data_IF_411947208425
#
_entry.id   IF_411947208425
#
_cell.length_a   1.000
_cell.length_b   1.000
_cell.length_c   1.000
_cell.angle_alpha   90.00
_cell.angle_beta   90.00
_cell.angle_gamma   90.00
#
_symmetry.space_group_name_H-M   'P 1'
#
loop_
_entity.id
_entity.type
_entity.pdbx_description
1 polymer ?
#
# COMPACT_ATOMS: atom_id res chain seq x y z
N UNK A 1 6.14 3.63 42.54
CA UNK A 1 6.56 2.60 41.87
C UNK A 1 6.45 3.22 39.93
N UNK A 2 7.95 4.08 39.72
CA UNK A 2 7.46 4.56 38.53
C UNK A 2 8.23 3.13 37.04
N UNK A 3 6.93 2.77 36.96
CA UNK A 3 7.54 2.31 35.20
C UNK A 3 8.37 3.42 34.37
N UNK A 4 9.68 3.41 34.23
CA UNK A 4 9.87 3.72 32.93
C UNK A 4 9.77 2.79 31.77
N UNK A 5 9.40 3.27 31.34
CA UNK A 5 8.96 3.47 29.84
C UNK A 5 10.54 3.77 29.34
N UNK A 6 11.93 2.60 28.94
CA UNK A 6 12.85 2.23 28.35
C UNK A 6 12.25 2.94 27.17
N UNK A 7 12.32 3.66 26.27
CA UNK A 7 12.47 4.40 24.98
C UNK A 7 13.33 3.49 24.18
N UNK A 8 12.79 2.14 23.58
CA UNK A 8 13.78 1.52 22.82
C UNK A 8 14.33 2.62 21.57
N UNK A 9 15.62 3.08 22.01
CA UNK A 9 16.49 3.38 20.96
C UNK A 9 16.38 2.86 19.94
N UNK A 10 15.26 3.02 18.81
CA UNK A 10 15.27 2.38 17.45
C UNK A 10 16.80 3.23 16.72
N UNK A 11 17.50 1.95 16.59
CA UNK A 11 18.70 2.08 15.81
C UNK A 11 18.66 2.61 14.58
N UNK A 12 19.00 3.86 14.19
CA UNK A 12 19.15 4.23 13.21
C UNK A 12 19.41 3.40 11.41
N UNK A 13 18.88 2.92 10.86
CA UNK A 13 18.07 1.44 9.86
C UNK A 13 18.32 2.39 8.25
N UNK A 14 19.33 2.40 7.27
CA UNK A 14 19.36 2.90 6.05
C UNK A 14 19.28 1.86 4.92
N UNK A 15 18.88 1.91 4.05
CA UNK A 15 19.36 0.72 2.74
C UNK A 15 19.43 1.69 2.01
N UNK A 16 20.58 1.08 1.06
CA UNK A 16 21.21 1.55 -0.61
C UNK A 16 21.14 0.47 -1.67
N UNK A 17 20.18 0.14 -2.10
CA UNK A 17 20.04 -0.40 -3.39
C UNK A 17 20.00 0.00 -4.70
N UNK A 18 20.66 -0.91 -5.49
CA UNK A 18 21.29 0.10 -7.59
C UNK A 18 21.05 -1.25 -8.20
N UNK A 19 20.68 -0.83 -9.07
CA UNK A 19 20.16 -1.82 -10.40
C UNK A 19 21.25 -1.49 -11.65
N UNK A 20 21.83 -2.19 -12.06
CA UNK A 20 22.64 -1.92 -13.68
C UNK A 20 21.47 -2.86 -14.66
N UNK A 21 20.88 -2.28 -15.68
CA UNK A 21 19.68 -3.12 -16.14
C UNK A 21 19.93 -2.79 -17.87
N UNK A 22 20.75 -2.11 -18.13
CA UNK A 22 21.40 -2.18 -19.83
C UNK A 22 22.20 -2.82 -19.96
N UNK A 23 22.90 -2.61 -19.13
CA UNK A 23 24.55 -3.14 -19.11
C UNK A 23 25.20 -4.03 -17.58
N UNK A 24 25.56 -5.31 -17.58
CA UNK A 24 26.46 -5.53 -16.08
C UNK A 24 27.66 -4.69 -15.99
N UNK A 25 28.14 -4.37 -14.87
CA UNK A 25 29.28 -3.40 -14.50
C UNK A 25 30.23 -4.58 -15.29
N UNK A 26 31.26 -3.88 -15.12
CA UNK A 26 32.32 -4.15 -15.25
C UNK A 26 33.51 -4.78 -14.18
N UNK A 27 34.36 -5.34 -14.15
CA UNK A 27 35.39 -6.02 -13.29
C UNK A 27 35.77 -5.08 -12.17
N UNK A 28 36.66 -3.29 -13.20
CA UNK A 28 36.69 -2.21 -12.72
C UNK A 28 35.65 -1.57 -11.98
N UNK A 29 34.73 -1.22 -12.26
CA UNK A 29 33.61 -1.11 -11.85
C UNK A 29 33.01 -1.53 -10.60
N UNK A 30 33.16 -2.84 -10.78
CA UNK A 30 32.84 -3.63 -8.90
C UNK A 30 33.79 -3.36 -8.19
N UNK A 31 35.14 -3.04 -8.74
CA UNK A 31 36.62 -2.68 -7.52
C UNK A 31 36.19 -1.39 -7.87
N UNK A 32 36.09 -0.14 -7.94
CA UNK A 32 35.92 1.37 -7.83
C UNK A 32 34.18 1.01 -6.45
N UNK A 33 33.56 0.44 -6.68
CA UNK A 33 32.48 0.47 -5.65
C UNK A 33 32.46 -0.54 -4.58
N UNK A 34 33.91 -1.17 -4.75
CA UNK A 34 33.73 -2.35 -3.10
C UNK A 34 35.41 -1.06 -2.51
N UNK A 35 35.66 -0.07 -3.11
CA UNK A 35 36.43 1.05 -2.71
C UNK A 35 35.36 1.97 -1.80
N UNK A 36 34.27 2.69 -2.30
CA UNK A 36 33.58 3.33 -1.66
C UNK A 36 32.39 2.51 -0.39
N UNK A 37 32.40 0.90 -0.47
CA UNK A 37 31.94 0.44 0.76
C UNK A 37 32.29 -1.18 0.59
N UNK A 38 33.22 -1.72 2.06
CA UNK A 38 33.91 -2.45 1.82
C UNK A 38 32.41 -4.21 2.19
N UNK A 39 31.33 -3.50 2.90
CA UNK A 39 30.64 -4.05 3.69
C UNK A 39 28.82 -4.23 2.19
N UNK A 40 29.26 -3.81 1.65
CA UNK A 40 28.43 -3.78 0.05
C UNK A 40 27.85 -5.25 -0.05
N UNK A 41 26.98 -5.44 -0.92
CA UNK A 41 26.90 -6.79 -1.47
C UNK A 41 27.12 -6.29 -3.11
N UNK A 42 28.11 -6.99 -4.10
CA UNK A 42 28.16 -5.91 -4.91
C UNK A 42 28.23 -7.56 -5.88
N UNK A 43 27.13 -7.22 -7.11
CA UNK A 43 27.02 -8.39 -8.07
C UNK A 43 27.78 -7.57 -9.58
N UNK A 44 27.55 -8.37 -10.25
CA UNK A 44 27.31 -8.30 -11.84
C UNK A 44 26.46 -6.49 -12.30
N UNK A 45 25.18 -6.96 -11.62
CA UNK A 45 23.98 -6.05 -12.05
C UNK A 45 22.96 -5.38 -10.42
N UNK A 46 24.13 -5.65 -9.45
CA UNK A 46 23.94 -5.06 -8.23
C UNK A 46 24.46 -4.72 -7.29
N UNK A 47 24.31 -3.45 -6.89
CA UNK A 47 25.18 -2.89 -5.26
C UNK A 47 24.24 -2.81 -4.34
N UNK A 48 23.57 -3.30 -3.07
CA UNK A 48 23.09 -3.18 -1.94
C UNK A 48 24.30 -3.31 -1.15
N UNK A 49 23.68 -2.32 -0.07
CA UNK A 49 23.92 -1.84 1.67
C UNK A 49 22.84 -1.65 2.19
N UNK A 50 23.20 -1.81 3.40
CA UNK A 50 22.64 -1.82 4.70
C UNK A 50 23.81 -1.29 5.88
N UNK A 51 22.55 0.09 6.77
CA UNK A 51 23.93 0.52 7.82
C UNK A 51 22.45 0.60 9.01
N UNK A 52 22.73 0.26 10.12
CA UNK A 52 22.44 0.62 11.38
C UNK A 52 22.71 1.56 12.05
N UNK A 53 23.91 2.15 11.72
CA UNK A 53 24.69 3.30 12.04
C UNK A 53 25.34 3.35 11.14
N UNK A 54 25.95 4.66 11.38
CA UNK A 54 26.68 6.22 10.32
C UNK A 54 25.88 5.66 8.91
N UNK A 55 27.14 6.52 7.52
CA UNK A 55 26.59 7.10 6.34
C UNK A 55 26.99 6.44 5.15
N UNK A 56 26.80 6.50 4.24
CA UNK A 56 26.66 5.63 2.88
C UNK A 56 27.68 7.11 2.80
N UNK A 57 28.96 6.46 1.97
CA UNK A 57 30.37 7.56 1.66
C UNK A 57 29.97 7.82 0.36
N UNK A 58 29.41 6.89 -0.19
CA UNK A 58 28.74 7.06 -2.14
C UNK A 58 28.16 8.81 -2.30
N UNK A 59 28.38 8.90 -3.30
CA UNK A 59 26.94 9.69 -3.62
C UNK A 59 25.83 9.13 -4.88
N UNK A 60 24.82 9.04 -4.36
CA UNK A 60 23.79 7.91 -5.55
C UNK A 60 24.18 8.71 -6.96
N UNK A 61 23.96 9.81 -6.47
CA UNK A 61 23.58 10.49 -8.44
C UNK A 61 25.09 10.50 -8.88
N UNK A 62 25.79 10.22 -8.55
CA UNK A 62 27.32 10.28 -9.24
C UNK A 62 27.15 8.49 -9.55
N UNK A 63 26.79 7.90 -8.67
CA UNK A 63 26.42 6.24 -8.83
C UNK A 63 25.69 5.72 -10.16
N UNK A 64 24.54 7.18 -10.50
CA UNK A 64 23.39 6.66 -11.24
C UNK A 64 24.12 7.26 -12.42
N UNK A 65 24.66 8.50 -12.46
CA UNK A 65 25.29 8.98 -13.28
C UNK A 65 26.34 7.85 -14.23
N UNK A 66 27.22 6.98 -13.42
CA UNK A 66 28.33 6.33 -14.10
C UNK A 66 27.95 4.54 -14.25
N UNK A 67 27.34 4.22 -13.63
CA UNK A 67 26.69 2.75 -13.05
C UNK A 67 25.37 2.15 -13.61
N UNK A 68 24.46 3.10 -12.60
CA UNK A 68 23.06 2.05 -12.61
C UNK A 68 21.99 3.24 -12.97
N UNK A 69 21.25 1.82 -13.73
CA UNK A 69 20.10 2.25 -14.17
C UNK A 69 18.34 2.81 -13.45
N UNK A 70 18.87 2.30 -11.89
CA UNK A 70 17.69 2.03 -10.90
C UNK A 70 18.45 2.54 -9.62
N UNK A 71 17.47 3.08 -8.53
CA UNK A 71 18.27 3.55 -7.55
C UNK A 71 16.99 3.14 -6.37
N UNK A 72 17.07 3.19 -5.29
CA UNK A 72 16.10 3.19 -4.21
C UNK A 72 17.41 3.47 -2.96
N UNK A 73 16.22 4.12 -1.75
CA UNK A 73 16.94 4.42 -0.61
C UNK A 73 15.62 4.20 0.37
N UNK A 74 15.99 3.90 1.79
CA UNK A 74 14.63 3.66 2.62
C UNK A 74 15.13 3.59 4.00
N UNK A 75 14.97 4.53 5.14
CA UNK A 75 15.13 4.68 6.38
C UNK A 75 14.29 4.57 7.09
N UNK A 76 14.75 3.97 8.16
CA UNK A 76 13.40 3.96 9.23
C UNK A 76 12.75 4.99 9.72
N UNK A 77 13.65 6.22 9.71
CA UNK A 77 12.77 7.53 10.51
C UNK A 77 11.62 8.01 9.03
N UNK A 78 11.62 7.26 8.06
CA UNK A 78 10.45 7.76 6.93
C UNK A 78 11.40 8.06 5.86
N UNK A 79 12.38 8.73 5.20
CA UNK A 79 12.87 9.00 4.23
C UNK A 79 13.69 7.95 3.10
N UNK A 80 12.65 7.90 1.95
CA UNK A 80 12.18 7.41 1.00
C UNK A 80 12.77 7.89 -0.21
N UNK A 81 13.73 6.95 -1.05
CA UNK A 81 13.77 7.84 -2.56
C UNK A 81 14.15 6.91 -3.39
N UNK A 82 13.85 7.31 -4.54
CA UNK A 82 13.20 6.55 -6.11
C UNK A 82 14.38 7.26 -6.93
N UNK A 83 15.25 6.33 -7.73
CA UNK A 83 15.46 7.10 -8.88
C UNK A 83 15.60 6.47 -10.11
N UNK A 84 15.41 7.32 -11.64
CA UNK A 84 15.68 5.79 -12.66
C UNK A 84 16.06 6.71 -13.49
N UNK A 85 17.39 6.07 -14.34
CA UNK A 85 17.76 6.61 -15.66
C UNK A 85 17.53 6.22 -16.77
N UNK A 86 16.92 7.04 -17.69
CA UNK A 86 16.43 6.59 -18.98
C UNK A 86 17.31 7.40 -20.06
N UNK A 87 17.27 6.70 -21.32
CA UNK A 87 18.82 7.23 -22.07
C UNK A 87 18.10 8.80 -22.50
N UNK A 88 18.98 9.41 -22.93
CA UNK A 88 18.34 10.82 -23.68
C UNK A 88 17.73 10.16 -24.82
N UNK A 89 17.00 11.64 -25.26
CA UNK A 89 15.81 11.41 -26.27
C UNK A 89 14.99 9.95 -26.04
N UNK A 90 14.55 9.82 -25.18
CA UNK A 90 13.24 9.32 -24.99
C UNK A 90 12.36 10.18 -24.44
N UNK A 91 12.47 11.42 -23.74
CA UNK A 91 11.59 12.08 -23.55
C UNK A 91 12.04 13.53 -23.87
N UNK A 92 11.67 14.72 -23.91
CA UNK A 92 12.06 16.15 -23.98
C UNK A 92 11.80 17.00 -22.63
N UNK A 93 13.06 17.79 -22.38
CA UNK A 93 13.20 18.26 -20.73
C UNK A 93 11.86 19.14 -20.76
N UNK A 94 11.38 19.56 -21.79
CA UNK A 94 9.87 20.19 -21.45
C UNK A 94 8.93 19.57 -20.96
N UNK A 95 8.69 18.52 -21.34
CA UNK A 95 8.02 17.41 -21.16
C UNK A 95 7.88 17.13 -20.15
N UNK A 96 9.32 16.28 -19.53
CA UNK A 96 9.55 16.07 -17.90
C UNK A 96 9.48 17.37 -17.65
N UNK A 97 9.73 18.25 -17.35
CA UNK A 97 9.45 19.64 -16.33
C UNK A 97 8.10 20.06 -16.13
N UNK A 98 7.03 19.65 -16.92
CA UNK A 98 5.41 19.84 -16.68
C UNK A 98 5.43 18.68 -15.37
N UNK A 99 6.13 17.58 -14.94
CA UNK A 99 6.05 16.58 -14.01
C UNK A 99 6.89 16.95 -12.87
N UNK A 100 7.80 17.04 -13.06
CA UNK A 100 9.13 16.71 -12.08
C UNK A 100 10.02 18.25 -12.54
N UNK A 101 9.22 19.05 -11.29
CA UNK A 101 9.87 20.62 -11.10
C UNK A 101 10.18 20.67 -9.68
N UNK A 102 10.34 19.80 -8.75
CA UNK A 102 9.69 20.43 -7.57
C UNK A 102 11.03 19.33 -6.76
N UNK A 103 10.99 20.16 -5.26
CA UNK A 103 12.69 18.48 -4.85
C UNK A 103 11.92 17.37 -4.50
N UNK A 104 10.71 17.01 -4.57
CA UNK A 104 10.03 15.81 -3.80
C UNK A 104 10.11 15.03 -5.43
N UNK A 105 10.45 16.03 -6.44
CA UNK A 105 9.38 15.39 -7.89
C UNK A 105 10.76 16.09 -8.77
N UNK A 106 11.43 15.84 -9.26
CA UNK A 106 12.79 16.56 -9.90
C UNK A 106 13.80 15.05 -11.01
N UNK A 107 14.29 15.24 -12.09
CA UNK A 107 14.86 15.65 -13.25
C UNK A 107 16.41 16.02 -13.48
N UNK A 108 17.41 15.18 -13.57
CA UNK A 108 18.37 15.89 -13.88
C UNK A 108 18.85 15.47 -16.02
N UNK A 109 19.46 16.28 -16.47
CA UNK A 109 19.87 15.81 -17.60
C UNK A 109 21.51 15.56 -17.77
N UNK A 110 22.11 14.67 -17.86
CA UNK A 110 23.59 14.45 -17.86
C UNK A 110 23.57 13.99 -19.29
N UNK A 111 24.87 13.51 -20.23
CA UNK A 111 25.38 13.35 -21.08
C UNK A 111 24.74 11.88 -21.68
N UNK A 112 23.84 12.29 -22.35
CA UNK A 112 23.11 10.98 -23.23
C UNK A 112 21.85 10.51 -22.30
N UNK A 113 21.77 10.51 -21.16
CA UNK A 113 20.38 10.24 -20.47
C UNK A 113 19.59 11.23 -19.43
N UNK A 114 18.70 10.94 -18.97
CA UNK A 114 17.89 11.75 -17.83
C UNK A 114 17.87 10.69 -16.71
N UNK A 115 17.54 11.76 -15.32
CA UNK A 115 17.90 10.58 -14.42
C UNK A 115 16.51 11.68 -13.52
N UNK A 116 15.55 10.71 -13.35
CA UNK A 116 15.01 11.27 -12.56
C UNK A 116 14.82 11.00 -11.06
N UNK A 117 14.37 11.53 -10.59
CA UNK A 117 14.18 11.46 -8.63
C UNK A 117 13.11 11.77 -7.65
N UNK A 118 12.33 10.44 -7.18
CA UNK A 118 11.27 11.11 -6.56
C UNK A 118 12.02 10.68 -5.10
N UNK A 119 11.70 11.82 -4.25
CA UNK A 119 11.77 11.91 -2.63
C UNK A 119 11.05 12.23 -1.83
N UNK A 120 10.84 11.44 -0.55
CA UNK A 120 9.65 11.94 0.59
C UNK A 120 10.38 11.47 1.73
N UNK A 121 10.22 12.63 2.70
CA UNK A 121 10.53 12.82 4.10
C UNK A 121 9.33 12.82 4.66
N UNK A 122 8.84 11.26 5.28
CA UNK A 122 7.59 11.38 6.52
C UNK A 122 7.88 11.16 7.92
N UNK A 123 7.08 11.44 8.45
CA UNK A 123 6.71 10.85 9.73
C UNK A 123 7.27 9.19 9.73
N UNK A 124 8.11 8.16 10.69
CA UNK A 124 7.80 7.14 10.07
C UNK A 124 6.78 6.35 10.80
N UNK A 125 6.18 5.36 10.18
CA UNK A 125 4.79 4.67 10.29
C UNK A 125 5.46 3.51 11.60
N UNK A 126 4.71 3.24 12.63
CA UNK A 126 4.59 2.35 14.08
C UNK A 126 5.00 1.40 13.32
N UNK A 127 5.24 0.51 12.40
CA UNK A 127 4.95 -0.59 11.57
C UNK A 127 6.69 -0.58 10.80
N UNK A 128 7.78 -0.69 10.94
CA UNK A 128 8.76 -1.31 10.09
C UNK A 128 9.18 -2.57 9.42
N UNK A 129 9.27 -2.78 8.53
CA UNK A 129 9.21 -3.93 7.45
C UNK A 129 11.09 -3.76 6.84
N UNK A 130 11.90 -4.70 7.40
CA UNK A 130 13.28 -4.62 6.50
C UNK A 130 12.78 -4.96 4.82
N UNK A 131 13.55 -4.15 4.64
CA UNK A 131 13.55 -4.15 2.84
C UNK A 131 13.94 -5.44 2.27
N UNK A 132 13.56 -5.72 1.30
CA UNK A 132 14.09 -6.83 0.40
C UNK A 132 13.09 -7.00 -1.12
N UNK A 133 13.54 -6.75 -2.01
CA UNK A 133 13.49 -6.72 -3.45
C UNK A 133 12.63 -5.97 -4.30
N UNK A 134 11.78 -4.41 -3.35
CA UNK A 134 11.03 -3.74 -3.53
C UNK A 134 11.67 -3.15 -4.89
N UNK A 135 12.71 -2.59 -5.23
CA UNK A 135 13.17 -2.24 -6.46
C UNK A 135 13.18 -2.98 -7.44
N UNK A 136 13.42 -4.47 -7.39
CA UNK A 136 13.40 -5.47 -8.49
C UNK A 136 11.53 -5.26 -9.14
N UNK A 137 10.81 -5.11 -8.08
CA UNK A 137 9.21 -4.96 -8.44
C UNK A 137 8.83 -3.63 -9.13
N UNK A 138 10.10 -2.40 -9.14
CA UNK A 138 9.46 -1.20 -9.28
C UNK A 138 10.06 -1.12 -10.77
N UNK A 139 11.38 -1.35 -11.21
CA UNK A 139 12.11 -1.20 -12.26
C UNK A 139 11.41 -1.26 -13.38
N UNK A 140 10.19 -2.14 -13.91
CA UNK A 140 9.22 -2.42 -15.23
C UNK A 140 9.16 -1.22 -15.62
N UNK A 141 8.65 0.00 -14.04
CA UNK A 141 8.34 0.95 -14.74
C UNK A 141 9.43 2.56 -15.26
N UNK A 142 10.59 2.10 -15.18
CA UNK A 142 11.85 2.21 -16.28
C UNK A 142 11.17 1.90 -18.03
N UNK A 143 11.23 1.05 -17.85
CA UNK A 143 10.63 0.62 -19.02
C UNK A 143 9.72 1.10 -19.88
N UNK A 144 8.37 1.14 -19.04
CA UNK A 144 7.19 2.47 -19.26
C UNK A 144 6.91 3.46 -19.62
N UNK A 145 8.26 4.20 -19.00
CA UNK A 145 8.41 5.77 -18.84
C UNK A 145 9.30 5.74 -20.64
N UNK A 146 10.47 4.77 -20.77
CA UNK A 146 11.08 4.79 -22.16
C UNK A 146 10.19 4.35 -23.42
N UNK A 147 9.14 3.23 -22.64
CA UNK A 147 8.07 3.44 -23.86
C UNK A 147 7.07 4.83 -24.24
N UNK A 148 7.51 5.97 -23.58
CA UNK A 148 6.64 6.97 -23.52
C UNK A 148 5.61 6.98 -22.74
N UNK A 149 5.39 5.85 -21.67
CA UNK A 149 4.33 6.03 -20.90
C UNK A 149 4.32 6.73 -19.73
N UNK A 150 3.87 8.01 -19.88
CA UNK A 150 4.01 9.19 -18.70
C UNK A 150 3.14 8.97 -17.03
N UNK A 151 2.45 7.77 -16.98
CA UNK A 151 2.23 7.68 -15.37
C UNK A 151 2.96 7.65 -14.78
N UNK A 152 4.28 7.52 -14.67
CA UNK A 152 5.29 7.61 -13.58
C UNK A 152 5.35 8.93 -13.23
N UNK A 153 5.54 9.72 -14.52
CA UNK A 153 6.21 10.79 -14.02
C UNK A 153 4.47 12.16 -13.55
N UNK A 154 3.52 11.43 -13.91
CA UNK A 154 1.96 12.16 -13.03
C UNK A 154 2.13 11.87 -11.88
N UNK A 155 2.47 10.46 -11.69
CA UNK A 155 2.43 9.88 -9.98
C UNK A 155 3.29 10.41 -9.82
N UNK A 156 4.70 11.35 -9.36
CA UNK A 156 5.76 12.08 -9.51
C UNK A 156 5.33 13.53 -9.24
N UNK A 157 4.51 14.06 -10.11
CA UNK A 157 3.69 15.12 -9.53
C UNK A 157 2.25 15.34 -9.18
N UNK A 158 1.77 14.27 -8.39
CA UNK A 158 0.77 13.77 -7.30
C UNK A 158 1.81 13.64 -5.82
N UNK A 159 2.83 13.52 -6.33
CA UNK A 159 3.49 13.32 -4.77
C UNK A 159 4.00 14.47 -4.42
N UNK A 160 4.31 15.21 -5.32
CA UNK A 160 4.63 16.78 -5.53
C UNK A 160 3.20 17.80 -4.72
N UNK A 161 2.64 17.36 -5.68
CA UNK A 161 0.93 17.94 -4.82
C UNK A 161 0.90 17.34 -3.65
N UNK A 162 0.99 16.39 -3.14
CA UNK A 162 1.02 15.76 -1.63
C UNK A 162 1.71 16.24 -0.69
N UNK A 163 2.78 16.50 -1.05
CA UNK A 163 4.23 17.26 -0.32
C UNK A 163 4.00 18.96 -0.20
N UNK A 164 2.91 19.00 -0.83
CA UNK A 164 2.60 20.44 -0.60
C UNK A 164 4.03 21.55 -1.42
N UNK A 165 4.30 20.90 -2.06
CA UNK A 165 5.41 21.76 -3.23
C UNK A 165 4.69 22.00 -4.40
N UNK A 166 3.37 22.45 -4.50
CA UNK A 166 2.76 22.20 -5.78
C UNK A 166 1.73 23.48 -5.66
N UNK A 167 1.74 24.76 -6.27
CA UNK A 167 1.18 26.22 -5.45
C UNK A 167 -0.80 25.45 -5.68
N UNK A 168 -1.19 25.88 -5.22
CA UNK A 168 -2.76 26.18 -5.47
C UNK A 168 -3.83 26.22 -6.70
N UNK A 169 -2.78 27.00 -7.64
CA UNK A 169 -3.26 28.15 -8.99
C UNK A 169 -2.72 27.62 -9.63
N UNK A 170 -1.78 26.25 -9.59
CA UNK A 170 -0.81 25.44 -10.74
C UNK A 170 -1.90 24.75 -11.18
N UNK A 171 -1.95 24.56 -12.47
CA UNK A 171 -2.53 23.76 -13.50
C UNK A 171 -2.21 22.45 -13.58
N UNK A 172 -2.97 21.75 -13.06
CA UNK A 172 -2.68 19.87 -13.58
C UNK A 172 -2.02 20.15 -14.75
N UNK A 173 -0.69 19.62 -14.93
CA UNK A 173 -0.08 18.73 -16.32
C UNK A 173 -1.14 17.60 -16.92
N UNK A 174 -1.55 17.25 -18.21
CA UNK A 174 -1.67 16.48 -18.90
C UNK A 174 -1.96 15.25 -18.31
N UNK A 175 -3.37 14.72 -18.06
CA UNK A 175 -3.73 13.67 -17.22
C UNK A 175 -3.09 12.56 -18.40
N UNK A 176 -1.89 11.40 -17.95
CA UNK A 176 -2.22 10.34 -19.04
C UNK A 176 -3.26 9.07 -19.22
N UNK A 177 -3.38 8.58 -20.41
CA UNK A 177 -4.28 7.49 -20.58
C UNK A 177 -4.12 6.34 -18.89
N UNK A 178 -5.07 5.73 -18.59
CA UNK A 178 -4.86 4.40 -18.00
C UNK A 178 -4.44 4.85 -16.20
N UNK A 179 -4.22 5.76 -16.06
CA UNK A 179 -4.25 6.28 -14.41
C UNK A 179 -5.17 5.04 -13.58
N UNK A 180 -6.39 4.82 -14.47
CA UNK A 180 -7.31 3.99 -13.12
C UNK A 180 -6.84 2.05 -13.18
N UNK A 181 -5.64 1.92 -14.06
CA UNK A 181 -5.45 0.65 -14.06
C UNK A 181 -3.83 0.64 -14.26
N UNK A 182 -3.29 0.77 -13.20
CA UNK A 182 -2.07 0.67 -12.88
C UNK A 182 -1.41 -0.67 -12.95
N UNK A 183 -0.05 -0.38 -13.54
CA UNK A 183 0.96 -1.66 -14.14
C UNK A 183 1.09 -1.85 -12.45
N UNK A 184 1.75 -3.65 -12.41
CA UNK A 184 2.55 -3.94 -10.80
C UNK A 184 3.38 -3.48 -10.46
N UNK A 185 4.16 -3.00 -11.76
CA UNK A 185 5.35 -1.70 -11.29
C UNK A 185 5.19 -0.20 -10.63
N UNK A 186 4.27 0.06 -11.35
CA UNK A 186 3.49 1.16 -10.74
C UNK A 186 3.00 1.48 -9.70
N UNK A 187 2.26 0.40 -9.39
CA UNK A 187 1.79 -0.20 -8.28
C UNK A 187 2.30 -0.08 -6.77
N UNK A 188 3.73 -0.69 -7.06
CA UNK A 188 4.75 -1.06 -6.47
C UNK A 188 5.16 0.40 -5.76
N UNK A 189 5.54 1.41 -6.83
CA UNK A 189 6.30 2.89 -6.57
C UNK A 189 5.07 3.40 -5.65
N UNK A 190 3.84 3.30 -5.91
CA UNK A 190 2.53 3.85 -5.18
C UNK A 190 2.53 3.48 -3.57
N UNK A 191 2.56 2.71 -3.69
CA UNK A 191 2.94 2.03 -2.43
C UNK A 191 4.45 2.17 -1.29
N UNK A 192 5.35 2.14 -2.25
CA UNK A 192 6.91 2.51 -1.87
C UNK A 192 6.79 3.75 -1.23
N UNK A 193 6.33 5.18 -2.13
CA UNK A 193 6.39 6.12 -2.29
C UNK A 193 4.79 6.94 -1.12
N UNK A 194 4.00 6.10 -1.01
CA UNK A 194 3.04 6.07 -0.27
C UNK A 194 1.99 7.50 -0.72
N UNK A 195 1.79 7.24 -2.10
CA UNK A 195 0.58 8.30 -2.87
C UNK A 195 -0.38 7.93 -2.67
N UNK A 196 -1.22 9.13 -2.38
CA UNK A 196 -2.56 9.28 -1.63
C UNK A 196 -3.49 8.25 -2.76
N UNK A 197 -4.21 7.33 -2.56
CA UNK A 197 -4.95 6.72 -3.57
C UNK A 197 -6.42 7.34 -4.03
N UNK A 198 -7.09 8.28 -2.96
CA UNK A 198 -7.54 9.41 -3.16
C UNK A 198 -7.60 10.00 -4.27
N UNK A 199 -6.09 11.09 -4.40
CA UNK A 199 -5.51 11.84 -5.03
C UNK A 199 -5.58 10.55 -6.23
N UNK A 200 -5.23 9.68 -6.64
CA UNK A 200 -4.99 8.83 -7.76
C UNK A 200 -6.28 8.31 -8.28
N UNK A 201 -7.39 8.46 -7.61
CA UNK A 201 -8.70 7.83 -7.81
C UNK A 201 -9.46 8.48 -8.63
N UNK A 202 -9.25 9.98 -8.12
CA UNK A 202 -9.82 11.13 -8.21
C UNK A 202 -8.85 11.75 -10.02
N UNK A 203 -7.79 11.50 -10.01
CA UNK A 203 -7.02 11.99 -11.13
C UNK A 203 -7.37 11.00 -12.41
N UNK A 204 -7.69 9.77 -12.06
CA UNK A 204 -8.00 8.58 -13.05
C UNK A 204 -9.67 8.77 -13.47
N UNK A 205 -10.51 9.83 -12.87
CA UNK A 205 -11.52 9.92 -13.51
C UNK A 205 -11.89 10.55 -14.76
N UNK A 206 -10.64 11.50 -14.42
CA UNK A 206 -10.13 12.20 -16.24
C UNK A 206 -9.23 11.72 -17.18
N UNK A 207 -8.51 10.30 -16.44
CA UNK A 207 -7.53 9.89 -17.42
C UNK A 207 -8.60 8.78 -18.64
N UNK A 208 -7.83 9.33 -19.89
CA UNK A 208 -8.78 8.23 -20.89
C UNK A 208 -8.23 6.65 -20.55
N UNK A 209 -8.93 5.77 -20.98
CA UNK A 209 -8.96 4.38 -21.03
C UNK A 209 -7.88 4.40 -21.83
N UNK A 210 -6.85 3.28 -21.40
CA UNK A 210 -5.55 2.34 -22.47
C UNK A 210 -6.40 1.65 -23.23
N UNK A 211 -6.14 2.10 -24.61
CA UNK A 211 -6.98 0.99 -25.42
C UNK A 211 -5.69 -0.08 -25.29
N UNK A 212 -6.40 -1.59 -25.45
CA UNK A 212 -5.94 -2.59 -24.88
C UNK A 212 -4.69 -2.91 -26.75
N UNK A 213 -4.78 -2.29 -27.34
CA UNK A 213 -4.00 -2.37 -28.28
C UNK A 213 -1.98 -2.13 -28.20
N UNK A 214 -1.45 -3.31 -28.55
CA UNK A 214 -0.91 -3.03 -29.31
C UNK A 214 -0.52 -3.06 -30.75
N UNK A 215 -2.07 -2.28 -31.44
CA UNK A 215 -2.35 -2.14 -32.03
C UNK A 215 -2.09 -1.05 -32.64
N UNK A 216 -1.20 -0.65 -33.66
CA UNK A 216 -0.69 0.54 -34.33
C UNK A 216 -1.68 1.49 -33.97
N UNK A 217 -1.23 2.72 -33.69
CA UNK A 217 -2.57 4.02 -33.33
C UNK A 217 -2.65 4.07 -35.08
N UNK A 218 -4.59 4.25 -35.49
CA UNK A 218 -4.83 4.26 -36.83
C UNK A 218 -4.20 5.19 -37.84
N UNK A 219 -3.55 5.14 -38.62
CA UNK A 219 -2.75 6.17 -39.33
C UNK A 219 -0.92 6.13 -38.86
N UNK A 220 -0.98 5.49 -38.31
CA UNK A 220 0.73 5.55 -38.18
C UNK A 220 1.48 5.09 -38.97
N UNK A 221 1.39 4.18 -39.83
CA UNK A 221 2.11 3.52 -40.48
C UNK A 221 1.95 4.61 -42.09
N UNK A 222 0.57 5.15 -42.54
CA UNK A 222 1.48 6.26 -43.22
C UNK A 222 1.27 7.59 -42.90
N UNK A 223 1.55 7.58 -41.68
CA UNK A 223 2.35 9.00 -40.78
C UNK A 223 4.04 8.41 -41.18
N UNK A 224 4.54 7.20 -40.79
CA UNK A 224 5.66 6.99 -41.21
C UNK A 224 6.21 6.81 -42.43
N UNK A 225 5.14 6.70 -43.28
CA UNK A 225 5.91 6.47 -44.76
C UNK A 225 5.68 7.83 -45.13
N UNK A 226 5.28 9.26 -44.65
CA UNK A 226 5.62 10.42 -44.80
C UNK A 226 6.79 10.55 -44.34
N UNK A 227 7.39 10.30 -43.30
CA UNK A 227 8.75 10.71 -42.67
C UNK A 227 9.80 10.33 -43.96
N UNK A 228 11.14 11.39 -44.30
CA UNK A 228 11.73 12.14 -44.52
C UNK A 228 12.58 10.84 -44.82
N UNK A 229 12.95 9.90 -46.05
CA UNK A 229 13.59 9.06 -46.48
C UNK A 229 15.14 8.60 -45.36
N UNK A 230 15.99 10.05 -45.47
CA UNK A 230 17.08 9.89 -44.55
C UNK A 230 16.42 9.97 -42.74
N UNK A 231 15.93 10.45 -42.72
CA UNK A 231 14.98 10.31 -40.89
C UNK A 231 14.63 8.63 -40.71
N UNK A 232 14.24 8.22 -41.81
CA UNK A 232 13.54 6.94 -41.48
C UNK A 232 14.57 5.40 -41.94
N UNK A 233 15.89 6.17 -42.80
CA UNK A 233 17.20 5.33 -42.48
C UNK A 233 17.94 5.03 -41.03
N UNK A 234 18.21 6.59 -40.43
CA UNK A 234 18.23 6.88 -39.32
C UNK A 234 17.82 6.19 -38.16
N UNK A 235 16.42 6.03 -37.82
CA UNK A 235 15.91 5.42 -36.94
C UNK A 235 15.52 3.98 -37.09
N UNK A 236 16.05 3.04 -38.75
CA UNK A 236 15.80 1.39 -38.85
C UNK A 236 17.31 1.44 -38.84
N UNK A 237 18.49 2.31 -38.13
CA UNK A 237 19.77 2.28 -37.88
C UNK A 237 20.21 1.90 -36.12
N UNK A 238 19.37 3.56 -36.04
CA UNK A 238 19.14 2.72 -34.45
C UNK A 238 18.36 2.01 -33.94
N UNK A 239 17.12 1.04 -34.43
CA UNK A 239 16.40 0.05 -33.85
C UNK A 239 17.70 -0.95 -34.34
N UNK A 240 18.16 -1.24 -35.76
CA UNK A 240 19.11 -2.27 -35.63
C UNK A 240 20.52 -2.05 -34.35
N UNK A 241 20.71 -1.23 -33.91
CA UNK A 241 21.82 -0.47 -32.95
C UNK A 241 21.19 -1.19 -31.40
N UNK A 242 19.84 -1.64 -31.37
CA UNK A 242 19.35 -1.93 -30.27
C UNK A 242 18.47 -0.90 -29.25
N UNK A 243 18.07 0.41 -29.95
CA UNK A 243 17.38 1.19 -29.42
C UNK A 243 15.86 0.72 -29.91
N UNK A 244 15.70 -0.35 -29.89
CA UNK A 244 13.91 -0.28 -30.58
C UNK A 244 12.89 -0.11 -29.88
N UNK A 245 12.78 -0.42 -28.52
CA UNK A 245 12.00 0.46 -27.81
C UNK A 245 12.18 2.21 -27.88
N UNK A 246 13.17 2.48 -27.45
CA UNK A 246 13.56 4.11 -27.63
C UNK A 246 13.00 4.95 -28.90
N UNK A 247 12.99 4.10 -30.36
CA UNK A 247 12.50 4.48 -31.28
C UNK A 247 10.65 4.32 -31.24
N UNK A 248 10.69 3.58 -31.03
CA UNK A 248 8.91 3.35 -30.83
C UNK A 248 8.24 4.61 -29.82
N UNK A 249 9.08 4.83 -28.83
CA UNK A 249 8.69 5.90 -27.92
C UNK A 249 8.60 6.93 -28.17
N UNK A 250 9.84 7.50 -29.20
CA UNK A 250 9.96 8.58 -30.40
C UNK A 250 9.05 8.55 -31.15
N UNK A 251 9.14 7.85 -32.13
CA UNK A 251 7.77 7.53 -32.87
C UNK A 251 6.27 7.84 -32.40
N UNK A 252 5.71 7.12 -31.53
CA UNK A 252 4.91 7.63 -31.04
C UNK A 252 4.31 8.59 -30.34
N UNK A 253 5.63 9.32 -29.43
CA UNK A 253 5.31 10.77 -29.37
C UNK A 253 5.16 11.64 -30.58
N UNK A 254 6.16 11.59 -31.70
CA UNK A 254 5.68 12.50 -32.62
C UNK A 254 4.60 12.10 -33.52
N UNK A 255 4.02 10.93 -33.54
CA UNK A 255 2.54 10.75 -34.64
C UNK A 255 1.87 11.52 -33.47
N UNK A 256 1.40 11.20 -31.57
CA UNK A 256 0.36 12.04 -31.61
C UNK A 256 0.70 13.41 -31.30
N UNK A 257 1.85 13.97 -31.50
CA UNK A 257 1.85 15.31 -31.75
C UNK A 257 1.47 15.67 -33.21
N UNK A 258 1.70 15.33 -33.97
CA UNK A 258 1.47 15.37 -34.85
C UNK A 258 -0.01 15.34 -35.56
N UNK A 259 -1.01 14.42 -34.92
CA UNK A 259 -2.61 14.11 -35.14
C UNK A 259 -2.69 15.21 -34.20
N UNK A 260 -2.81 15.89 -33.60
CA UNK A 260 -3.49 16.72 -32.36
C UNK A 260 -4.07 16.28 -31.89
N UNK A 261 -3.38 15.99 -30.53
CA UNK A 261 -4.03 15.06 -29.41
C UNK A 261 -5.37 16.31 -28.77
N UNK A 262 -6.44 15.53 -28.49
CA UNK A 262 -7.60 16.48 -28.16
C UNK A 262 -6.88 17.37 -26.61
N UNK A 263 -6.60 18.26 -26.97
CA UNK A 263 -6.31 19.09 -25.41
C UNK A 263 -7.22 18.69 -24.80
N UNK A 264 -6.29 18.45 -23.66
CA UNK A 264 -7.69 18.20 -22.30
C UNK A 264 -8.86 18.89 -22.29
N UNK A 265 -10.32 18.60 -21.93
CA UNK A 265 -11.10 19.49 -21.56
C UNK A 265 -10.34 20.59 -19.80
N UNK A 266 -10.74 21.53 -19.70
CA UNK A 266 -10.64 22.64 -19.10
C UNK A 266 -9.32 21.90 -17.52
N UNK A 267 -8.14 22.23 -17.88
CA UNK A 267 -7.40 21.59 -16.71
C UNK A 267 -7.76 22.45 -15.48
N UNK A 268 -7.96 21.11 -14.56
CA UNK A 268 -8.34 21.87 -12.87
C UNK A 268 -7.16 22.24 -12.38
N UNK A 269 -7.38 22.84 -11.22
CA UNK A 269 -6.00 23.13 -10.26
C UNK A 269 -5.90 22.13 -9.82
N UNK A 270 -4.48 22.68 -9.07
CA UNK A 270 -3.88 21.67 -7.86
C UNK A 270 -4.91 21.36 -6.71
N UNK A 271 -5.32 22.90 -6.39
CA UNK A 271 -6.48 22.80 -5.27
C UNK A 271 -7.85 22.48 -5.29
N UNK A 272 -8.42 22.29 -6.60
CA UNK A 272 -9.32 21.70 -7.34
C UNK A 272 -9.41 19.83 -7.07
N UNK A 273 -7.98 19.78 -7.47
CA UNK A 273 -7.72 18.29 -7.33
C UNK A 273 -7.57 17.75 -5.71
N UNK A 274 -6.66 18.23 -5.47
CA UNK A 274 -6.71 18.22 -3.63
C UNK A 274 -7.99 18.44 -3.01
N UNK A 275 -8.86 18.79 -2.99
CA UNK A 275 -10.25 19.25 -2.45
C UNK A 275 -11.18 18.12 -2.97
N UNK A 276 -11.12 17.90 -4.35
CA UNK A 276 -12.15 16.51 -4.54
C UNK A 276 -10.80 15.33 -3.90
N UNK A 277 -9.82 15.06 -4.21
CA UNK A 277 -9.80 13.70 -3.32
C UNK A 277 -9.79 13.76 -1.89
N UNK A 278 -10.05 14.77 -0.89
CA UNK A 278 -10.26 15.22 0.22
C UNK A 278 -11.61 14.66 0.34
N UNK A 279 -12.92 15.30 -0.54
CA UNK A 279 -13.81 15.21 -0.27
C UNK A 279 -14.38 13.06 -0.38
N UNK A 280 -13.86 12.75 -1.74
CA UNK A 280 -13.38 11.11 -2.06
C UNK A 280 -13.29 10.35 -0.71
N UNK A 281 -11.85 10.81 -0.15
CA UNK A 281 -11.18 10.78 1.32
C UNK A 281 -12.54 10.27 2.39
N UNK A 282 -12.97 11.78 2.63
CA UNK A 282 -14.47 11.55 3.98
C UNK A 282 -15.13 10.48 3.31
N UNK A 283 -15.84 10.41 1.89
CA UNK A 283 -16.81 10.05 1.92
C UNK A 283 -16.42 8.26 1.95
N UNK A 284 -15.48 7.67 1.69
CA UNK A 284 -14.95 6.28 1.35
C UNK A 284 -14.90 5.88 2.91
N UNK A 285 -14.29 7.25 3.61
CA UNK A 285 -14.13 6.22 5.08
C UNK A 285 -15.23 6.53 5.91
N UNK A 286 -16.16 7.05 5.82
CA UNK A 286 -17.37 7.32 6.17
C UNK A 286 -18.55 6.05 5.88
N UNK A 287 -18.37 6.04 4.39
CA UNK A 287 -18.77 4.79 3.97
C UNK A 287 -17.67 3.08 4.91
N UNK A 288 -17.19 3.14 4.93
CA UNK A 288 -16.54 2.24 5.48
C UNK A 288 -16.89 1.56 6.79
N UNK A 289 -16.54 2.56 7.61
CA UNK A 289 -17.43 3.09 8.90
C UNK A 289 -19.30 2.01 9.29
N UNK A 290 -19.62 3.12 8.42
CA UNK A 290 -21.23 2.26 8.04
C UNK A 290 -21.29 1.30 7.70
N UNK A 291 -20.96 0.41 6.59
CA UNK A 291 -20.51 -1.22 6.20
C UNK A 291 -20.13 -1.96 7.92
N UNK A 292 -19.07 -1.60 8.53
CA UNK A 292 -18.91 -1.98 10.20
C UNK A 292 -19.78 -1.85 10.97
N UNK A 293 -20.39 -0.77 11.04
CA UNK A 293 -21.33 -1.18 12.14
C UNK A 293 -22.48 -1.89 11.76
N UNK A 294 -22.82 -1.76 10.17
CA UNK A 294 -24.22 -2.86 9.64
C UNK A 294 -23.55 -4.35 9.74
N UNK A 295 -22.28 -4.39 9.63
CA UNK A 295 -21.83 -5.97 9.89
C UNK A 295 -21.60 -6.37 11.39
N UNK A 296 -21.16 -5.53 12.16
CA UNK A 296 -21.47 -6.04 13.60
C UNK A 296 -22.87 -5.99 14.37
N UNK A 297 -23.91 -4.88 13.93
CA UNK A 297 -25.53 -4.67 14.11
C UNK A 297 -25.67 -6.56 13.71
N UNK A 298 -25.67 -6.71 12.47
CA UNK A 298 -26.13 -8.19 11.72
C UNK A 298 -25.40 -9.09 12.21
N UNK A 299 -23.86 -9.12 12.74
CA UNK A 299 -23.52 -10.05 13.82
C UNK A 299 -24.40 -10.06 15.12
N UNK A 300 -24.57 -8.82 15.75
CA UNK A 300 -25.18 -9.08 16.72
C UNK A 300 -26.25 -9.82 16.99
N UNK A 301 -27.66 -9.16 16.06
CA UNK A 301 -28.47 -9.74 15.99
C UNK A 301 -28.99 -11.47 15.20
N UNK A 302 -27.75 -11.94 14.92
CA UNK A 302 -27.77 -13.79 14.52
C UNK A 302 -27.34 -14.42 15.86
N UNK A 303 -26.14 -13.55 16.41
CA UNK A 303 -26.08 -13.70 17.78
C UNK A 303 -27.29 -14.38 19.28
N UNK A 304 -27.96 -13.33 19.32
CA UNK A 304 -29.38 -12.70 19.86
C UNK A 304 -30.34 -13.85 19.51
N UNK A 305 -30.46 -13.61 17.93
CA UNK A 305 -31.64 -14.92 17.38
C UNK A 305 -30.88 -16.38 17.67
N UNK A 306 -29.68 -16.71 17.85
CA UNK A 306 -29.31 -17.94 18.28
C UNK A 306 -29.80 -18.69 19.37
N UNK A 307 -29.46 -17.40 20.59
CA UNK A 307 -29.30 -17.15 21.89
C UNK A 307 -30.91 -17.40 22.20
N UNK A 308 -31.88 -17.14 21.73
CA UNK A 308 -33.32 -17.10 21.99
C UNK A 308 -33.29 -18.36 21.45
N UNK A 309 -33.09 -19.08 20.43
CA UNK A 309 -33.30 -20.28 19.90
C UNK A 309 -33.15 -21.29 20.84
N UNK A 310 -31.59 -21.28 21.17
CA UNK A 310 -31.15 -21.80 22.21
C UNK A 310 -31.85 -21.92 23.66
N UNK A 311 -32.90 -20.57 23.77
CA UNK A 311 -33.53 -20.81 24.96
C UNK A 311 -34.63 -21.40 24.86
N UNK A 312 -35.03 -21.33 24.17
CA UNK A 312 -36.26 -22.00 23.44
C UNK A 312 -36.31 -23.47 23.49
N UNK A 313 -35.12 -24.10 22.91
CA UNK A 313 -34.79 -25.88 23.02
C UNK A 313 -34.44 -26.20 24.66
N UNK A 314 -33.79 -24.63 25.56
CA UNK A 314 -33.58 -25.25 27.25
C UNK A 314 -34.68 -25.37 27.21
N UNK A 315 -35.75 -24.05 27.10
CA UNK A 315 -37.90 -24.59 27.82
C UNK A 315 -38.20 -25.76 27.96
N UNK A 316 -37.97 -26.92 26.83
CA UNK A 316 -38.45 -28.03 26.40
C UNK A 316 -37.98 -29.16 27.34
N UNK A 317 -36.43 -28.88 27.64
CA UNK A 317 -36.14 -29.89 28.41
C UNK A 317 -35.36 -29.64 30.21
N UNK A 318 -35.82 -28.14 30.32
CA UNK A 318 -35.70 -27.36 31.96
C UNK A 318 -35.27 -28.57 33.06
N UNK A 319 -35.95 -29.30 33.35
CA UNK A 319 -35.91 -30.58 34.55
C UNK A 319 -34.57 -31.21 34.13
N UNK A 320 -34.45 -31.92 32.95
CA UNK A 320 -32.89 -32.31 32.48
C UNK A 320 -31.82 -31.52 32.25
N UNK A 321 -32.14 -30.21 32.20
CA UNK A 321 -31.10 -28.97 32.09
C UNK A 321 -30.57 -29.23 33.93
N UNK A 322 -31.53 -29.12 34.89
CA UNK A 322 -31.06 -28.86 36.12
C UNK A 322 -30.46 -30.34 36.42
N UNK A 323 -31.16 -31.19 35.87
CA UNK A 323 -30.03 -32.83 36.55
C UNK A 323 -28.41 -32.74 35.98
N UNK A 324 -28.79 -32.41 35.02
CA UNK A 324 -27.45 -32.14 34.32
C UNK A 324 -26.00 -31.40 34.55
N UNK A 325 -27.02 -30.24 35.39
CA UNK A 325 -26.65 -28.94 35.86
C UNK A 325 -25.82 -29.98 37.67
N UNK A 326 -26.29 -30.44 38.40
CA UNK A 326 -26.34 -31.18 39.32
C UNK A 326 -25.16 -32.65 39.44
N UNK A 327 -25.02 -33.42 37.91
CA UNK A 327 -24.38 -34.22 37.68
C UNK A 327 -22.50 -33.29 37.14
N UNK A 328 -22.76 -32.13 36.86
CA UNK A 328 -21.65 -31.61 36.28
C UNK A 328 -21.29 -31.15 37.79
N UNK A 329 -21.73 -30.66 39.02
CA UNK A 329 -21.63 -30.37 39.82
C UNK A 329 -20.73 -31.25 41.16
N UNK A 330 -21.47 -32.57 40.85
CA UNK A 330 -20.63 -33.91 41.68
C UNK A 330 -19.39 -34.68 40.88
N UNK A 331 -19.16 -33.93 39.70
CA UNK A 331 -17.78 -34.33 38.92
C UNK A 331 -17.10 -33.72 39.84
N UNK A 332 -16.65 -32.80 40.83
CA UNK A 332 -15.84 -32.11 41.14
C UNK A 332 -14.72 -31.76 40.11
N UNK A 333 -14.64 -31.51 38.96
CA UNK A 333 -13.78 -31.18 38.12
C UNK A 333 -13.78 -29.62 37.51
N UNK A 334 -12.97 -28.50 37.65
CA UNK A 334 -13.24 -27.93 37.85
C UNK A 334 -14.03 -26.69 36.19
N UNK A 335 -13.81 -27.95 35.57
CA UNK A 335 -14.01 -27.58 33.91
C UNK A 335 -16.05 -27.48 33.61
N UNK A 336 -15.82 -28.99 34.55
CA UNK A 336 -17.65 -29.44 34.81
C UNK A 336 -18.15 -28.12 35.31
N UNK A 337 -17.52 -27.41 36.71
CA UNK A 337 -17.92 -26.36 37.04
C UNK A 337 -18.53 -25.37 36.26
N UNK A 338 -17.66 -24.93 35.32
CA UNK A 338 -17.96 -24.10 34.71
C UNK A 338 -18.93 -24.23 33.05
N UNK A 339 -19.14 -25.53 33.00
CA UNK A 339 -20.24 -25.73 32.57
C UNK A 339 -21.49 -25.78 33.24
N UNK A 340 -21.85 -26.40 34.41
CA UNK A 340 -22.93 -25.95 35.12
C UNK A 340 -23.01 -24.51 35.79
N UNK A 341 -22.10 -23.79 35.62
CA UNK A 341 -22.13 -21.81 35.93
C UNK A 341 -23.09 -21.87 34.58
N UNK A 342 -22.45 -22.01 33.23
CA UNK A 342 -23.16 -21.59 32.13
C UNK A 342 -24.04 -22.08 31.83
N UNK A 343 -24.85 -23.06 32.00
CA UNK A 343 -26.06 -23.62 32.28
C UNK A 343 -27.02 -23.21 32.95
N UNK A 344 -26.51 -22.96 34.58
CA UNK A 344 -27.11 -22.31 35.49
C UNK A 344 -27.57 -20.83 34.72
N UNK A 345 -26.81 -20.29 34.34
CA UNK A 345 -26.83 -18.95 33.59
C UNK A 345 -28.03 -19.11 32.32
N UNK A 346 -28.11 -19.89 31.40
CA UNK A 346 -28.94 -19.80 30.79
C UNK A 346 -30.81 -20.34 31.17
N UNK A 347 -30.54 -20.62 32.19
CA UNK A 347 -31.44 -21.32 33.05
C UNK A 347 -32.19 -19.89 33.72
N UNK A 348 -31.39 -19.16 34.24
CA UNK A 348 -31.91 -17.71 34.65
C UNK A 348 -32.21 -17.13 33.45
N UNK A 349 -31.72 -16.66 32.71
CA UNK A 349 -32.08 -16.27 31.28
C UNK A 349 -33.41 -16.15 30.87
N UNK A 350 -33.97 -17.99 30.98
CA UNK A 350 -34.95 -18.52 30.67
C UNK A 350 -35.82 -17.98 31.57
N UNK A 351 -36.00 -18.35 32.94
CA UNK A 351 -36.28 -17.85 33.66
C UNK A 351 -36.96 -16.42 33.73
N UNK A 352 -36.42 -15.55 33.72
CA UNK A 352 -36.60 -14.11 33.16
C UNK A 352 -37.71 -13.73 31.92
N UNK A 353 -37.10 -14.15 30.81
CA UNK A 353 -37.49 -14.22 30.13
C UNK A 353 -39.26 -15.06 29.49
N UNK A 354 -39.27 -15.84 30.52
CA UNK A 354 -40.68 -16.87 30.97
C UNK A 354 -41.54 -15.67 32.77
N UNK A 355 -40.98 -14.58 32.95
CA UNK A 355 -41.72 -13.75 34.03
C UNK A 355 -41.11 -14.71 35.26
N UNK A 356 -40.64 -15.57 35.57
CA UNK A 356 -40.62 -16.61 36.73
C UNK A 356 -39.38 -16.88 37.42
N UNK A 357 -38.58 -15.91 37.61
CA UNK A 357 -37.43 -15.60 38.06
C UNK A 357 -37.26 -15.86 39.79
N UNK A 358 -38.21 -15.87 40.37
CA UNK A 358 -38.64 -16.52 41.87
C UNK A 358 -38.20 -18.18 42.03
N UNK A 359 -39.12 -18.50 41.22
CA UNK A 359 -38.83 -20.28 40.67
C UNK A 359 -37.37 -20.29 40.64
N UNK A 360 -36.55 -20.13 39.91
CA UNK A 360 -35.22 -19.81 39.36
C UNK A 360 -34.33 -19.43 41.00
N UNK A 361 -34.34 -18.40 41.46
CA UNK A 361 -33.72 -18.01 42.33
C UNK A 361 -34.25 -19.11 43.73
N UNK A 362 -35.39 -19.97 44.11
CA UNK A 362 -35.92 -20.34 45.15
C UNK A 362 -34.44 -22.22 44.43
N UNK A 363 -35.21 -22.20 43.36
CA UNK A 363 -34.34 -23.94 43.30
C UNK A 363 -33.17 -23.82 43.15
N UNK A 364 -32.48 -22.29 42.64
CA UNK A 364 -31.14 -22.19 42.47
C UNK A 364 -30.20 -22.31 44.14
N UNK A 365 -31.03 -21.40 44.83
CA UNK A 365 -30.60 -21.41 46.21
C UNK A 365 -30.71 -22.75 47.41
N UNK A 366 -31.43 -23.41 46.95
CA UNK A 366 -31.88 -25.20 48.03
C UNK A 366 -30.39 -25.61 47.02
N UNK A 367 -30.16 -25.68 45.64
CA UNK A 367 -29.07 -26.53 45.07
C UNK A 367 -27.54 -25.46 45.82
N UNK A 368 -27.43 -24.32 45.82
CA UNK A 368 -26.43 -23.48 45.99
C UNK A 368 -26.04 -24.03 47.74
N UNK A 369 -27.30 -24.30 48.59
CA UNK A 369 -26.93 -24.46 49.82
C UNK A 369 -26.82 -26.02 49.79
N UNK A 370 -27.09 -26.77 49.31
CA UNK A 370 -26.78 -28.69 49.02
C UNK A 370 -24.77 -28.38 48.92
N UNK A 371 -24.28 -27.15 48.31
CA UNK A 371 -22.77 -27.27 47.91
C UNK A 371 -21.89 -26.11 48.60
N UNK A 372 -22.67 -25.96 50.10
CA UNK A 372 -22.05 -25.10 50.64
C UNK A 372 -20.35 -25.32 51.07
N UNK A 373 -19.56 -26.55 50.96
CA UNK A 373 -18.67 -27.25 51.24
C UNK A 373 -17.84 -26.63 49.96
N UNK A 374 -18.28 -26.45 48.87
CA UNK A 374 -17.06 -26.41 47.60
C UNK A 374 -17.02 -24.94 47.12
N UNK A 375 -16.18 -24.20 48.01
CA UNK A 375 -15.79 -22.98 48.16
C UNK A 375 -15.25 -22.21 46.77
N UNK A 376 -14.60 -22.92 45.83
CA UNK A 376 -14.12 -22.95 44.16
C UNK A 376 -15.79 -23.22 42.86
N UNK A 377 -16.57 -23.36 43.82
CA UNK A 377 -17.93 -23.64 42.84
C UNK A 377 -18.62 -22.22 43.24
N UNK A 378 -18.68 -22.09 44.64
CA UNK A 378 -19.49 -20.85 45.09
C UNK A 378 -18.85 -19.61 44.81
N UNK A 379 -17.60 -19.39 44.78
CA UNK A 379 -16.87 -18.02 43.58
C UNK A 379 -16.91 -17.76 42.06
N UNK A 380 -17.45 -19.28 41.46
CA UNK A 380 -17.67 -19.21 40.40
C UNK A 380 -19.08 -18.43 40.32
N UNK A 381 -20.02 -19.09 41.16
CA UNK A 381 -21.88 -18.56 41.08
C UNK A 381 -21.38 -16.71 41.56
N UNK A 382 -21.15 -16.77 42.36
CA UNK A 382 -20.69 -15.34 42.69
C UNK A 382 -20.00 -14.38 41.25
N UNK A 383 -18.94 -14.87 40.54
CA UNK A 383 -18.72 -14.30 39.57
C UNK A 383 -19.78 -14.24 38.64
N UNK A 384 -20.26 -14.92 38.34
CA UNK A 384 -21.34 -15.64 37.29
C UNK A 384 -22.55 -14.94 37.55
N UNK A 385 -22.55 -14.06 38.63
CA UNK A 385 -23.78 -13.03 39.00
C UNK A 385 -25.19 -13.64 39.25
N UNK A 386 -24.94 -15.20 39.44
CA UNK A 386 -26.19 -15.99 40.22
C UNK A 386 -26.22 -15.51 41.88
N UNK A 387 -27.43 -15.95 42.22
CA UNK A 387 -28.48 -15.26 43.38
C UNK A 387 -27.16 -15.51 44.08
N UNK A 388 -26.92 -14.74 45.49
CA UNK A 388 -26.37 -15.09 46.83
C UNK A 388 -27.73 -15.22 47.82
#
# INVERSE_FOLDING_TARGET
MQLGWEAASMSEYQYYEFLALDRPLTAEERSELRSISTRAEITATRFANEYEWGDFKGDPRTMMERYFDAFMYLANWGTRRLMFRVPGGVMDPETAGQYCSTDTASFTETPGHLIFSLYVDRDPDDYWEEPGGELAAMVQARSELAAGDLRLLYLAWLLALQSDEVDDEDTEPPVPAGLGNLSASLQAIVDFLEIDEDLIAVAAALSPSMSPSIQEPEGMAGWIASLPEQEKDVLLARVAGGEGAQVQGLLLRRFRAASGSPSAASARTAAELWQAAGDRKVARVTAAEQRKREADARRAAAQAAAYAKHLDQLATRTEAAWEKAAEWIDTKRPRDYDLAVSLLRDLQALADRQKNPAAFRKRFLDLRAQHQRKPSLLDRFDQAGLPS
#
